data_IF_246839755793
#
_entry.id   IF_246839755793
#
_cell.length_a   1.000
_cell.length_b   1.000
_cell.length_c   1.000
_cell.angle_alpha   90.00
_cell.angle_beta   90.00
_cell.angle_gamma   90.00
#
_symmetry.space_group_name_H-M   'P 1'
#
loop_
_entity.id
_entity.type
_entity.pdbx_description
1 polymer ?
#
# COMPACT_ATOMS: atom_id res chain seq x y z
N UNK A 1 -35.22 39.53 -21.29
CA UNK A 1 -33.74 39.42 -21.79
C UNK A 1 -33.09 37.93 -21.39
N UNK A 2 -33.22 37.41 -22.13
CA UNK A 2 -33.15 35.73 -21.85
C UNK A 2 -31.69 35.42 -21.65
N UNK A 3 -31.35 35.32 -20.08
CA UNK A 3 -29.87 34.75 -19.84
C UNK A 3 -29.89 33.20 -21.12
N UNK A 4 -29.27 33.09 -22.28
CA UNK A 4 -28.82 31.80 -22.67
C UNK A 4 -27.86 31.15 -21.46
N UNK A 5 -28.50 30.10 -20.83
CA UNK A 5 -27.85 29.08 -20.03
C UNK A 5 -26.88 28.10 -20.97
N UNK A 6 -26.16 28.28 -21.09
CA UNK A 6 -24.91 27.59 -22.22
C UNK A 6 -24.88 26.47 -21.54
N UNK A 7 -25.20 25.51 -22.35
CA UNK A 7 -25.08 23.75 -21.85
C UNK A 7 -23.51 23.35 -21.44
N UNK A 8 -23.71 22.73 -20.79
CA UNK A 8 -22.20 21.84 -20.18
C UNK A 8 -21.35 21.24 -21.52
N UNK A 9 -20.13 22.15 -21.75
CA UNK A 9 -19.07 21.35 -22.67
C UNK A 9 -18.61 20.55 -22.42
N UNK A 10 -18.33 19.21 -23.70
CA UNK A 10 -18.16 18.19 -23.05
C UNK A 10 -16.54 18.15 -22.94
N UNK A 11 -16.00 17.53 -22.07
CA UNK A 11 -14.69 17.72 -21.61
C UNK A 11 -13.91 16.86 -22.95
N UNK A 12 -12.84 16.82 -23.43
CA UNK A 12 -12.31 16.35 -24.31
C UNK A 12 -11.96 14.89 -23.56
N UNK A 13 -11.90 13.24 -24.25
CA UNK A 13 -12.00 12.43 -23.35
C UNK A 13 -11.08 11.49 -23.30
N UNK A 14 -10.05 12.64 -23.30
CA UNK A 14 -8.39 12.43 -22.77
C UNK A 14 -8.31 12.73 -21.03
N UNK A 15 -9.36 12.85 -20.35
CA UNK A 15 -8.69 13.47 -18.65
C UNK A 15 -8.87 12.23 -17.94
N UNK A 16 -9.14 11.34 -18.34
CA UNK A 16 -8.84 9.92 -17.62
C UNK A 16 -7.50 9.94 -16.94
N UNK A 17 -7.26 9.47 -18.39
CA UNK A 17 -5.96 9.16 -18.93
C UNK A 17 -4.50 9.77 -18.06
N UNK A 18 -5.16 11.58 -17.88
CA UNK A 18 -4.19 12.10 -17.32
C UNK A 18 -4.33 12.09 -15.75
N UNK A 19 -5.27 11.78 -15.37
CA UNK A 19 -5.60 11.19 -13.94
C UNK A 19 -4.84 9.72 -13.67
N UNK A 20 -5.00 8.83 -14.34
CA UNK A 20 -3.99 7.79 -14.05
C UNK A 20 -2.50 7.89 -14.38
N UNK A 21 -2.03 9.25 -15.22
CA UNK A 21 -0.79 9.48 -15.28
C UNK A 21 -0.25 9.99 -14.23
N UNK A 22 -0.88 11.13 -13.36
CA UNK A 22 -0.50 11.24 -12.11
C UNK A 22 -0.25 10.34 -11.17
N UNK A 23 -1.33 9.91 -10.96
CA UNK A 23 -1.47 8.71 -10.22
C UNK A 23 -0.56 7.56 -10.31
N UNK A 24 0.00 6.83 -11.13
CA UNK A 24 0.99 6.94 -11.86
C UNK A 24 2.55 7.07 -11.59
N UNK A 25 2.53 8.22 -12.19
CA UNK A 25 3.72 9.17 -11.61
C UNK A 25 4.01 9.61 -9.87
N UNK A 26 3.21 9.53 -9.39
CA UNK A 26 3.19 9.17 -7.52
C UNK A 26 3.69 8.27 -7.53
N UNK A 27 2.95 7.42 -7.58
CA UNK A 27 3.02 5.86 -7.36
C UNK A 27 4.54 5.20 -7.89
N UNK A 28 5.19 5.64 -8.66
CA UNK A 28 6.64 5.37 -9.00
C UNK A 28 7.23 5.97 -8.41
N UNK A 29 7.36 6.97 -7.99
CA UNK A 29 8.38 7.88 -7.11
C UNK A 29 8.56 7.15 -5.48
N UNK A 30 7.28 6.71 -4.80
CA UNK A 30 7.44 5.80 -3.51
C UNK A 30 7.23 4.41 -3.63
N UNK A 31 6.55 3.72 -4.50
CA UNK A 31 7.05 2.30 -4.80
C UNK A 31 8.28 2.19 -4.18
N UNK A 32 9.44 2.24 -4.69
CA UNK A 32 10.30 1.48 -4.17
C UNK A 32 10.95 2.00 -3.12
N UNK A 33 10.67 3.13 -3.14
CA UNK A 33 11.13 3.11 -1.15
C UNK A 33 10.19 2.32 -0.08
N UNK A 34 9.13 2.44 -0.51
CA UNK A 34 7.71 1.55 0.47
C UNK A 34 7.91 -0.18 0.30
N UNK A 35 8.62 -0.43 -0.75
CA UNK A 35 8.40 -1.83 -1.06
C UNK A 35 10.08 -2.15 -0.43
N UNK A 36 11.39 -1.66 -0.07
CA UNK A 36 12.07 -2.22 0.02
C UNK A 36 12.04 -2.61 1.61
N UNK A 37 12.00 -1.21 2.02
CA UNK A 37 11.46 -0.99 3.46
C UNK A 37 10.51 -1.82 4.18
N UNK A 38 9.29 -2.09 3.72
CA UNK A 38 8.67 -3.05 4.30
C UNK A 38 8.65 -4.77 4.18
N UNK A 39 9.82 -4.82 2.98
CA UNK A 39 10.33 -6.09 2.79
C UNK A 39 11.59 -6.37 3.27
N UNK A 40 12.18 -5.71 3.96
CA UNK A 40 14.09 -5.60 4.05
C UNK A 40 13.83 -6.04 5.82
N UNK A 41 12.99 -5.41 6.65
CA UNK A 41 12.49 -5.77 7.86
C UNK A 41 12.31 -7.06 8.53
N UNK A 42 11.22 -7.31 8.05
CA UNK A 42 10.84 -8.98 8.17
C UNK A 42 11.37 -10.07 7.83
N UNK A 43 12.30 -9.66 6.47
CA UNK A 43 13.72 -10.78 6.48
C UNK A 43 14.45 -10.73 7.27
N UNK A 44 14.99 -9.69 7.89
CA UNK A 44 16.05 -9.29 8.77
C UNK A 44 15.40 -9.99 10.21
N UNK A 45 14.13 -10.06 10.47
CA UNK A 45 13.60 -10.40 11.47
C UNK A 45 13.72 -11.47 11.35
N UNK A 46 13.21 -12.95 10.45
CA UNK A 46 13.00 -13.76 10.02
C UNK A 46 14.38 -14.42 10.26
N UNK A 47 15.58 -13.34 9.37
CA UNK A 47 16.75 -14.29 9.96
C UNK A 47 17.63 -14.11 11.12
N UNK A 48 17.04 -13.25 12.47
CA UNK A 48 17.79 -13.08 13.36
C UNK A 48 17.07 -14.17 13.92
N UNK A 49 15.51 -14.24 14.24
CA UNK A 49 14.60 -15.40 14.47
C UNK A 49 15.35 -17.23 14.41
N UNK A 50 15.30 -16.99 13.56
CA UNK A 50 15.71 -18.29 12.93
C UNK A 50 17.29 -18.75 13.04
N UNK A 51 17.92 -18.00 12.76
CA UNK A 51 19.62 -18.42 13.05
C UNK A 51 19.41 -18.13 14.79
N UNK A 52 19.35 -17.42 15.25
CA UNK A 52 19.58 -16.92 16.70
C UNK A 52 18.38 -17.93 17.47
N UNK A 53 17.14 -18.20 17.35
CA UNK A 53 16.14 -18.43 18.49
C UNK A 53 16.30 -20.10 17.72
N UNK A 54 15.87 -20.24 16.33
CA UNK A 54 15.54 -21.11 15.92
C UNK A 54 16.40 -22.45 16.17
N UNK A 55 17.97 -22.07 16.26
CA UNK A 55 19.15 -23.21 16.82
C UNK A 55 18.23 -24.07 17.88
N UNK A 56 18.62 -22.85 19.03
CA UNK A 56 18.55 -22.90 20.70
C UNK A 56 17.02 -23.87 20.60
N UNK A 57 15.96 -23.55 19.86
CA UNK A 57 14.16 -24.05 20.22
C UNK A 57 14.11 -25.47 19.50
N UNK A 58 15.18 -25.77 18.24
CA UNK A 58 15.16 -26.98 17.42
C UNK A 58 16.09 -27.83 17.88
N UNK A 59 16.80 -27.47 19.02
CA UNK A 59 17.95 -28.58 19.39
C UNK A 59 17.19 -29.10 21.00
N UNK A 60 16.18 -28.02 21.24
CA UNK A 60 15.73 -27.89 22.70
C UNK A 60 14.72 -29.05 22.89
N UNK A 61 14.42 -30.01 21.76
CA UNK A 61 13.61 -30.65 21.88
C UNK A 61 12.17 -30.50 21.16
N UNK A 62 11.76 -28.86 20.75
CA UNK A 62 10.65 -27.96 20.81
C UNK A 62 9.89 -28.48 18.99
N UNK A 63 10.80 -28.88 18.57
CA UNK A 63 10.24 -29.57 17.41
C UNK A 63 8.86 -30.41 17.55
N UNK A 64 9.16 -31.43 18.01
CA UNK A 64 7.73 -32.52 18.72
C UNK A 64 6.51 -31.31 19.14
N UNK A 65 6.92 -30.48 19.54
CA UNK A 65 5.53 -29.68 20.33
C UNK A 65 4.69 -28.93 19.15
N UNK A 66 5.98 -28.61 17.84
CA UNK A 66 5.46 -28.16 16.79
C UNK A 66 4.58 -28.90 15.74
N UNK A 67 4.65 -29.93 16.12
CA UNK A 67 4.19 -30.99 15.36
C UNK A 67 5.09 -31.42 14.40
N UNK A 68 6.28 -31.35 14.71
CA UNK A 68 7.62 -32.23 13.49
C UNK A 68 8.22 -30.57 12.82
N UNK A 69 8.07 -29.58 12.56
CA UNK A 69 8.00 -28.34 12.27
C UNK A 69 9.37 -27.62 12.53
N UNK A 70 10.52 -27.08 11.94
CA UNK A 70 11.47 -26.32 12.60
C UNK A 70 10.66 -24.69 12.97
N UNK A 71 11.05 -23.91 13.92
CA UNK A 71 10.73 -23.09 14.61
C UNK A 71 10.66 -22.09 13.31
N UNK A 72 11.29 -22.17 12.58
CA UNK A 72 11.23 -21.09 11.29
C UNK A 72 10.13 -21.64 10.42
N UNK A 73 9.76 -22.45 10.43
CA UNK A 73 8.51 -22.82 9.05
C UNK A 73 7.31 -22.59 10.00
N UNK A 74 6.97 -22.47 11.77
CA UNK A 74 6.16 -22.53 12.40
C UNK A 74 5.84 -21.17 12.04
N UNK A 75 6.73 -20.04 12.37
CA UNK A 75 7.11 -18.63 12.61
C UNK A 75 6.56 -17.85 11.49
N UNK A 76 7.31 -18.12 10.35
CA UNK A 76 7.40 -17.69 8.71
C UNK A 76 6.19 -17.30 8.10
N UNK A 77 4.91 -17.90 8.05
CA UNK A 77 3.30 -17.46 7.83
C UNK A 77 3.10 -16.59 8.40
N UNK A 78 2.94 -16.55 10.12
CA UNK A 78 2.61 -15.58 10.82
C UNK A 78 3.15 -14.55 10.74
N UNK A 79 4.64 -14.06 10.85
CA UNK A 79 5.04 -12.54 10.43
C UNK A 79 4.71 -12.42 8.65
N UNK A 80 4.37 -13.11 7.66
CA UNK A 80 4.28 -13.05 6.79
C UNK A 80 2.78 -12.08 6.84
N UNK A 81 1.83 -12.87 7.13
CA UNK A 81 0.46 -12.45 6.97
C UNK A 81 0.09 -10.99 8.26
N UNK A 82 0.98 -11.10 9.20
CA UNK A 82 1.04 -9.49 9.81
C UNK A 82 1.67 -8.35 9.34
N UNK A 83 2.80 -8.65 8.30
CA UNK A 83 3.66 -8.14 7.85
C UNK A 83 2.28 -7.18 6.40
N UNK A 84 1.93 -8.26 5.72
CA UNK A 84 0.93 -8.01 4.51
C UNK A 84 -0.23 -6.92 5.62
N UNK A 85 -0.69 -7.33 6.22
CA UNK A 85 -1.76 -6.61 6.97
C UNK A 85 -1.37 -5.17 7.24
N UNK A 86 -0.02 -5.08 7.68
CA UNK A 86 0.47 -3.76 8.00
C UNK A 86 0.64 -3.11 7.02
N UNK A 87 1.03 -3.35 5.48
CA UNK A 87 0.79 -2.76 4.11
C UNK A 87 -0.45 -2.34 3.98
N UNK A 88 -1.23 -3.63 4.14
CA UNK A 88 -2.38 -3.62 3.42
C UNK A 88 -3.23 -1.73 4.25
N UNK A 89 -3.32 -2.08 5.73
CA UNK A 89 -3.96 -0.77 6.52
C UNK A 89 -3.04 0.36 6.47
N UNK A 90 -1.61 0.21 5.93
CA UNK A 90 -1.02 1.73 5.62
C UNK A 90 -1.04 2.24 4.02
N UNK A 91 -1.67 0.87 3.27
CA UNK A 91 -1.70 1.45 1.87
C UNK A 91 -3.24 2.30 1.75
N UNK A 92 -4.25 1.88 2.73
CA UNK A 92 -5.81 2.32 2.84
C UNK A 92 -6.20 3.23 3.42
N UNK A 93 -4.74 3.46 4.40
CA UNK A 93 -5.45 4.96 5.44
C UNK A 93 -4.65 6.17 4.65
N UNK A 94 -3.38 6.04 4.97
CA UNK A 94 -2.01 6.96 4.49
C UNK A 94 -2.37 7.94 3.29
N UNK A 95 -2.94 7.54 1.81
CA UNK A 95 -3.04 8.02 0.74
C UNK A 95 -4.34 8.73 1.13
N UNK A 96 -5.19 8.32 1.44
CA UNK A 96 -6.61 8.85 1.71
C UNK A 96 -6.53 10.34 2.33
N UNK A 97 -5.91 9.51 3.93
CA UNK A 97 -5.64 10.87 4.89
C UNK A 97 -4.64 11.95 4.14
N UNK A 98 -3.65 11.54 3.50
CA UNK A 98 -2.43 12.31 3.03
C UNK A 98 -3.09 13.35 1.25
N UNK A 99 -4.30 12.86 0.99
CA UNK A 99 -4.63 14.04 -0.13
C UNK A 99 -5.71 14.50 0.83
N UNK A 100 -6.43 14.66 1.41
CA UNK A 100 -7.07 15.83 2.04
C UNK A 100 -6.32 16.71 2.96
N UNK A 101 -5.48 15.99 3.92
CA UNK A 101 -4.17 16.95 4.89
C UNK A 101 -3.46 17.75 4.44
N UNK A 102 -2.58 16.68 3.30
CA UNK A 102 -1.41 17.41 3.04
C UNK A 102 -1.09 17.79 1.72
N UNK A 103 -1.53 17.04 0.93
CA UNK A 103 -1.18 17.20 -0.44
C UNK A 103 -2.40 17.94 -0.89
N UNK A 104 -3.79 17.73 -0.40
CA UNK A 104 -4.78 18.61 -0.76
C UNK A 104 -5.76 18.12 -2.37
N UNK A 105 -4.86 17.00 -2.69
CA UNK A 105 -5.32 16.86 -4.37
C UNK A 105 -6.58 16.51 -4.35
N UNK A 106 -7.43 15.70 -3.14
CA UNK A 106 -9.13 15.98 -3.28
C UNK A 106 -9.49 17.80 -3.89
N UNK A 107 -9.13 18.32 -3.11
CA UNK A 107 -9.54 19.51 -3.26
C UNK A 107 -8.59 20.04 -4.46
N UNK A 108 -7.96 20.04 -4.84
CA UNK A 108 -7.53 20.19 -6.08
C UNK A 108 -8.54 19.70 -7.53
N UNK A 109 -8.77 18.32 -7.58
CA UNK A 109 -9.99 17.48 -8.73
C UNK A 109 -11.04 18.39 -8.52
N UNK A 110 -11.19 18.86 -7.51
CA UNK A 110 -12.99 19.81 -7.68
C UNK A 110 -12.92 20.75 -8.09
N UNK A 111 -11.86 21.54 -7.87
CA UNK A 111 -11.56 22.99 -8.87
C UNK A 111 -11.01 22.54 -10.06
N UNK A 112 -10.86 21.77 -11.00
CA UNK A 112 -10.86 21.21 -11.90
C UNK A 112 -12.34 20.73 -12.76
N UNK A 113 -12.30 20.55 -13.97
CA UNK A 113 -13.76 20.25 -14.66
C UNK A 113 -13.88 18.65 -14.94
N UNK A 114 -13.13 18.41 -14.10
CA UNK A 114 -12.88 16.76 -13.47
C UNK A 114 -14.52 16.32 -13.29
N UNK A 115 -14.80 15.11 -13.91
CA UNK A 115 -16.00 14.26 -13.48
C UNK A 115 -16.17 13.31 -12.63
N UNK A 116 -17.16 13.20 -11.91
CA UNK A 116 -16.66 11.67 -11.06
C UNK A 116 -16.22 10.59 -12.23
N UNK A 117 -16.77 10.91 -13.37
CA UNK A 117 -16.46 9.57 -13.86
C UNK A 117 -15.01 9.34 -14.57
N UNK A 118 -14.22 10.59 -13.98
CA UNK A 118 -12.84 10.77 -14.57
C UNK A 118 -11.80 9.83 -13.41
N UNK A 119 -13.04 9.82 -12.09
CA UNK A 119 -12.39 9.62 -10.93
C UNK A 119 -12.11 8.09 -10.85
N UNK A 120 -13.08 7.37 -10.90
CA UNK A 120 -13.42 6.23 -10.60
C UNK A 120 -12.97 5.62 -11.57
#
# INVERSE_FOLDING_TARGET
MATTQSAPQRPPSGLVWRQLDHWRARWRRTWRGSAITNFVLPVLYLLAMGVGLGSYVDDGGATQSLGGVDYLEFLAPGLLATSVMQNAVGASTWPVMGSIKWDKTYFAMIATPLRVRDIL
#
